data_IF_851672881326
#
_entry.id   IF_851672881326
#
_cell.length_a   1.000
_cell.length_b   1.000
_cell.length_c   1.000
_cell.angle_alpha   90.00
_cell.angle_beta   90.00
_cell.angle_gamma   90.00
#
_symmetry.space_group_name_H-M   'P 1'
#
loop_
_entity.id
_entity.type
_entity.pdbx_description
1 polymer ?
#
# COMPACT_ATOMS: atom_id res chain seq x y z
N UNK A 1 3.76 -7.51 -12.22
CA UNK A 1 5.33 -8.63 -12.51
C UNK A 1 6.20 -8.10 -13.48
N UNK A 2 5.88 -6.91 -13.56
CA UNK A 2 6.94 -6.25 -15.20
C UNK A 2 8.45 -5.80 -14.97
N UNK A 3 9.23 -6.18 -13.97
CA UNK A 3 10.62 -6.22 -13.57
C UNK A 3 10.90 -7.23 -12.36
N UNK A 4 10.75 -8.47 -13.45
CA UNK A 4 10.63 -9.93 -12.09
C UNK A 4 12.39 -9.36 -12.29
N UNK A 5 13.39 -9.66 -12.80
CA UNK A 5 14.90 -9.40 -12.85
C UNK A 5 15.15 -8.44 -11.24
N UNK A 6 14.59 -7.14 -11.21
CA UNK A 6 14.86 -6.34 -10.29
C UNK A 6 14.36 -7.23 -8.67
N UNK A 7 13.09 -8.02 -8.93
CA UNK A 7 12.91 -8.45 -8.04
C UNK A 7 13.62 -9.88 -7.24
N UNK A 8 13.82 -10.52 -8.05
CA UNK A 8 14.33 -11.51 -7.77
C UNK A 8 16.17 -11.45 -7.58
N UNK A 9 16.74 -10.23 -8.16
CA UNK A 9 17.93 -9.45 -7.24
C UNK A 9 17.61 -9.45 -5.91
N UNK A 10 16.31 -8.53 -5.57
CA UNK A 10 16.15 -8.31 -4.23
C UNK A 10 16.16 -9.63 -3.18
N UNK A 11 15.69 -10.33 -4.02
CA UNK A 11 15.05 -11.89 -2.72
C UNK A 11 16.64 -12.25 -2.72
N UNK A 12 17.24 -12.72 -3.43
CA UNK A 12 18.59 -13.91 -3.67
C UNK A 12 19.87 -13.20 -2.79
N UNK A 13 19.72 -12.02 -3.01
CA UNK A 13 20.75 -10.89 -2.22
C UNK A 13 20.99 -10.19 -1.29
N UNK A 14 19.43 -9.48 -1.00
CA UNK A 14 19.60 -8.53 -0.40
C UNK A 14 19.18 -9.45 1.20
N UNK A 15 20.05 -9.22 2.05
CA UNK A 15 19.56 -10.23 3.71
C UNK A 15 18.06 -9.89 4.08
N UNK A 16 17.92 -11.09 4.61
CA UNK A 16 16.29 -10.82 5.06
C UNK A 16 14.76 -10.48 4.35
N UNK A 17 15.46 -10.11 2.82
CA UNK A 17 14.00 -9.50 2.41
C UNK A 17 13.28 -10.18 2.12
N UNK A 18 13.46 -11.73 1.67
CA UNK A 18 12.64 -12.49 1.34
C UNK A 18 12.10 -12.83 3.05
N UNK A 19 11.83 -12.69 3.56
CA UNK A 19 11.63 -12.86 5.19
C UNK A 19 10.26 -12.27 5.42
N UNK A 20 10.49 -10.86 4.62
CA UNK A 20 8.82 -9.97 4.84
C UNK A 20 7.94 -10.31 3.86
N UNK A 21 6.70 -10.77 4.62
CA UNK A 21 5.87 -11.24 3.58
C UNK A 21 4.95 -10.19 3.11
N UNK A 22 5.34 -9.05 3.54
CA UNK A 22 5.09 -7.53 2.68
C UNK A 22 5.87 -6.75 2.42
N UNK A 23 6.68 -7.21 1.39
CA UNK A 23 7.78 -5.89 0.80
C UNK A 23 8.07 -4.42 0.77
N UNK A 24 6.01 -4.50 0.30
CA UNK A 24 5.67 -3.44 -0.27
C UNK A 24 5.86 -2.10 1.16
N UNK A 25 6.27 -2.90 2.27
CA UNK A 25 6.41 -1.70 3.43
C UNK A 25 7.41 -1.02 3.51
N UNK A 26 8.63 -1.51 2.62
CA UNK A 26 9.92 -0.74 2.45
C UNK A 26 9.32 0.66 1.93
N UNK A 27 8.50 0.94 0.93
CA UNK A 27 8.18 1.56 -0.10
C UNK A 27 7.68 2.98 1.11
N UNK A 28 7.37 3.22 2.37
CA UNK A 28 7.37 3.99 2.99
C UNK A 28 8.81 4.48 3.57
N UNK A 29 9.94 4.06 3.72
CA UNK A 29 10.97 4.63 3.71
C UNK A 29 11.57 5.78 2.52
N UNK A 30 11.23 4.90 1.31
CA UNK A 30 11.35 6.29 -0.49
C UNK A 30 10.08 7.07 0.08
N UNK A 31 8.82 7.00 0.11
CA UNK A 31 8.14 8.24 0.08
C UNK A 31 8.76 9.01 1.30
N UNK A 32 9.11 8.81 2.65
CA UNK A 32 9.88 9.56 2.98
C UNK A 32 10.72 9.96 2.96
N UNK A 33 11.80 9.48 2.48
CA UNK A 33 13.16 9.80 1.28
C UNK A 33 13.01 10.96 0.50
N UNK A 34 12.18 10.72 -0.36
CA UNK A 34 11.71 11.30 -1.88
C UNK A 34 10.91 13.41 -0.47
N UNK A 35 9.92 13.24 0.28
CA UNK A 35 9.58 13.76 0.89
C UNK A 35 10.98 14.82 1.48
N UNK A 36 11.64 14.23 2.15
CA UNK A 36 12.57 14.82 2.78
C UNK A 36 13.41 15.59 1.33
N UNK A 37 13.92 14.94 0.69
CA UNK A 37 14.56 15.46 -0.48
C UNK A 37 14.13 16.80 -1.13
N UNK A 38 12.57 16.44 -1.35
CA UNK A 38 11.63 17.66 -1.94
C UNK A 38 12.09 18.95 -1.23
N UNK A 39 11.70 18.60 0.46
CA UNK A 39 12.03 19.71 1.26
C UNK A 39 13.36 20.58 1.13
N UNK A 40 14.64 19.56 0.76
CA UNK A 40 15.87 19.55 0.89
C UNK A 40 15.59 20.46 -0.63
N UNK A 41 15.44 20.26 -1.33
CA UNK A 41 15.48 21.02 -2.89
C UNK A 41 14.89 22.47 -2.71
N UNK A 42 13.92 22.19 -1.99
CA UNK A 42 13.34 23.80 -2.15
C UNK A 42 13.80 24.62 -1.04
N UNK A 43 14.38 24.79 0.15
CA UNK A 43 15.60 25.05 0.80
C UNK A 43 16.46 25.88 -0.13
N UNK A 44 17.43 24.86 -0.77
CA UNK A 44 18.17 25.10 -1.64
C UNK A 44 17.81 26.06 -2.33
N UNK A 45 16.90 25.81 -2.97
CA UNK A 45 16.30 26.81 -4.16
C UNK A 45 16.09 27.97 -3.70
N UNK A 46 15.36 28.33 -2.39
CA UNK A 46 15.07 29.54 -1.80
C UNK A 46 15.93 30.19 -1.16
N UNK A 47 16.84 29.41 -0.56
CA UNK A 47 17.80 29.73 0.80
C UNK A 47 19.05 29.38 0.05
N UNK A 48 19.60 29.92 -0.90
CA UNK A 48 20.80 29.22 -1.29
C UNK A 48 22.41 29.46 -0.80
N UNK A 49 22.97 28.42 -0.41
CA UNK A 49 24.38 28.23 0.76
C UNK A 49 25.43 29.16 0.18
N UNK A 50 26.28 30.56 0.68
CA UNK A 50 27.05 29.80 -0.39
C UNK A 50 28.10 29.14 -0.20
N UNK A 51 29.45 29.11 -0.66
CA UNK A 51 30.26 28.25 -1.47
C UNK A 51 29.62 26.64 -1.80
N UNK A 52 28.15 26.75 -1.79
CA UNK A 52 27.50 25.36 -3.24
C UNK A 52 27.42 25.98 -4.42
N UNK A 53 27.00 24.90 -4.99
CA UNK A 53 26.87 25.17 -6.16
C UNK A 53 24.87 25.63 -5.91
N UNK A 54 24.64 25.63 -5.37
CA UNK A 54 23.48 26.63 -5.28
C UNK A 54 23.42 27.89 -5.20
N UNK A 55 24.35 28.90 -4.32
CA UNK A 55 24.72 29.54 -4.56
C UNK A 55 24.68 30.46 -5.98
N UNK A 56 24.60 29.85 -6.76
CA UNK A 56 25.06 30.08 -8.82
C UNK A 56 23.56 29.84 -8.96
N UNK A 57 22.70 30.88 -9.25
CA UNK A 57 21.30 31.19 -9.89
C UNK A 57 21.25 30.12 -11.48
N UNK A 58 22.17 30.06 -12.40
CA UNK A 58 22.48 29.54 -13.44
C UNK A 58 21.81 27.92 -12.98
N UNK A 59 23.50 27.74 -12.07
CA UNK A 59 22.99 26.25 -11.81
C UNK A 59 21.52 26.10 -11.54
N UNK A 60 20.96 26.65 -10.82
CA UNK A 60 19.83 26.40 -10.08
C UNK A 60 18.83 26.13 -11.21
N UNK A 61 18.89 27.03 -11.58
CA UNK A 61 17.68 26.76 -12.91
C UNK A 61 17.93 26.36 -14.51
N UNK A 62 19.48 25.56 -14.44
CA UNK A 62 19.41 24.46 -15.59
C UNK A 62 19.45 23.15 -14.39
N UNK A 63 19.31 22.92 -13.23
CA UNK A 63 19.25 21.83 -12.21
C UNK A 63 17.52 21.78 -12.31
N UNK A 64 16.95 23.05 -12.37
CA UNK A 64 15.00 22.68 -12.53
C UNK A 64 14.64 22.53 -14.27
N UNK A 65 15.29 22.97 -14.87
CA UNK A 65 15.28 22.60 -16.42
C UNK A 65 15.57 21.04 -16.96
N UNK A 66 16.80 20.75 -16.07
CA UNK A 66 16.77 19.38 -16.33
C UNK A 66 16.04 18.29 -15.59
N UNK A 67 15.35 18.51 -14.48
CA UNK A 67 14.54 17.54 -13.67
C UNK A 67 13.23 17.72 -14.11
N UNK A 68 12.74 19.30 -14.45
CA UNK A 68 11.29 18.57 -14.71
C UNK A 68 11.33 18.54 -16.59
N UNK A 69 12.57 18.61 -17.32
CA UNK A 69 12.22 17.81 -18.51
C UNK A 69 12.73 16.43 -18.57
N UNK A 70 13.03 15.75 -17.48
CA UNK A 70 13.26 14.27 -17.09
C UNK A 70 12.04 13.69 -16.57
N UNK A 71 11.36 14.15 -15.95
CA UNK A 71 10.44 14.13 -15.19
C UNK A 71 9.14 14.28 -15.65
N UNK A 72 8.80 15.32 -16.46
CA UNK A 72 8.12 15.88 -17.43
C UNK A 72 8.09 14.77 -18.84
N UNK A 73 9.27 14.23 -19.21
CA UNK A 73 9.75 13.72 -20.16
C UNK A 73 9.04 12.17 -20.20
N UNK A 74 9.64 11.62 -18.81
CA UNK A 74 8.59 10.36 -18.65
C UNK A 74 7.36 10.42 -18.52
N UNK A 75 6.86 11.21 -17.98
CA UNK A 75 5.29 11.55 -17.97
C UNK A 75 4.65 11.71 -19.49
N UNK A 76 5.06 12.21 -20.46
CA UNK A 76 4.91 12.60 -21.55
C UNK A 76 5.04 11.68 -22.26
N UNK A 77 5.57 10.65 -22.48
CA UNK A 77 6.13 9.11 -22.72
C UNK A 77 5.51 7.76 -22.45
N UNK A 78 4.65 7.72 -20.89
CA UNK A 78 3.94 7.13 -20.33
C UNK A 78 2.36 7.23 -21.11
N UNK A 79 2.20 8.68 -21.19
CA UNK A 79 0.99 9.40 -21.69
C UNK A 79 -0.03 9.23 -22.99
N UNK A 80 1.67 9.36 -23.55
CA UNK A 80 1.11 8.85 -25.58
C UNK A 80 1.32 7.44 -26.15
N UNK A 81 2.70 6.79 -25.08
CA UNK A 81 2.77 5.35 -25.39
C UNK A 81 2.59 4.54 -24.04
N UNK A 82 1.72 4.57 -23.85
CA UNK A 82 1.84 3.77 -22.03
C UNK A 82 2.17 2.19 -22.23
N UNK A 83 1.82 1.60 -23.64
CA UNK A 83 2.25 0.00 -23.69
C UNK A 83 3.84 -0.14 -23.51
N UNK A 84 4.44 1.11 -23.75
CA UNK A 84 6.01 1.00 -22.87
C UNK A 84 6.05 0.45 -21.50
N UNK A 85 4.84 0.52 -20.50
CA UNK A 85 4.89 -0.16 -19.49
C UNK A 85 4.58 -1.47 -19.34
N UNK A 86 4.07 -2.25 -20.48
CA UNK A 86 4.06 -3.40 -20.34
C UNK A 86 2.68 -3.85 -21.07
N UNK A 87 2.14 -4.89 -21.50
CA UNK A 87 1.08 -5.44 -21.76
C UNK A 87 -0.12 -4.98 -20.77
N UNK A 88 0.22 -4.93 -19.55
CA UNK A 88 -1.35 -4.67 -18.27
C UNK A 88 -1.86 -5.41 -18.00
N UNK A 89 -1.50 -6.89 -18.50
CA UNK A 89 -1.93 -8.31 -18.05
C UNK A 89 -1.46 -8.77 -16.92
N UNK A 90 -2.36 -9.07 -15.95
CA UNK A 90 -1.97 -10.11 -14.43
C UNK A 90 -2.53 -11.57 -14.86
N UNK A 91 -1.56 -12.48 -13.71
CA UNK A 91 -1.99 -13.40 -13.83
C UNK A 91 -3.57 -13.91 -12.98
N UNK A 92 -3.39 -13.09 -12.19
CA UNK A 92 -4.91 -13.09 -11.57
C UNK A 92 -6.08 -13.21 -12.56
N UNK A 93 -5.96 -12.15 -13.45
CA UNK A 93 -6.93 -11.78 -14.08
C UNK A 93 -7.75 -13.32 -14.84
N UNK A 94 -6.78 -14.21 -14.99
CA UNK A 94 -7.48 -15.33 -15.51
C UNK A 94 -7.93 -16.51 -14.51
N UNK A 95 -7.72 -16.23 -13.31
CA UNK A 95 -7.54 -16.67 -12.26
C UNK A 95 -9.26 -15.97 -11.72
N UNK A 96 -9.50 -14.89 -11.57
CA UNK A 96 -10.60 -14.05 -11.45
C UNK A 96 -12.13 -15.18 -12.54
N UNK A 97 -11.51 -14.88 -14.11
CA UNK A 97 -12.48 -15.83 -14.76
C UNK A 97 -12.62 -17.25 -14.61
N UNK A 98 -11.71 -18.30 -13.90
CA UNK A 98 -12.02 -19.44 -13.28
C UNK A 98 -12.89 -19.35 -11.98
N UNK A 99 -12.77 -18.56 -11.38
CA UNK A 99 -13.91 -18.16 -10.11
C UNK A 99 -15.54 -17.71 -10.67
N UNK A 100 -15.68 -17.71 -11.81
CA UNK A 100 -16.85 -17.33 -12.79
C UNK A 100 -17.31 -16.15 -12.39
N UNK A 101 -15.90 -15.25 -12.82
CA UNK A 101 -16.09 -14.00 -13.73
C UNK A 101 -16.29 -13.88 -15.35
N UNK A 102 -16.69 -13.33 -16.06
CA UNK A 102 -17.54 -13.12 -17.05
C UNK A 102 -15.84 -13.03 -18.02
N UNK A 103 -15.80 -13.88 -18.94
CA UNK A 103 -14.30 -13.74 -19.24
C UNK A 103 -14.22 -12.35 -20.68
N UNK A 104 -15.02 -11.38 -20.40
CA UNK A 104 -14.60 -10.21 -21.10
C UNK A 104 -13.74 -9.28 -20.10
N UNK A 105 -13.85 -9.73 -18.65
CA UNK A 105 -12.45 -9.00 -17.95
C UNK A 105 -11.31 -9.51 -18.78
N UNK A 106 -10.82 -10.31 -19.32
CA UNK A 106 -9.84 -10.91 -19.66
C UNK A 106 -9.55 -9.67 -21.17
N UNK A 107 -9.90 -9.13 -21.45
CA UNK A 107 -9.69 -8.24 -22.87
C UNK A 107 -9.95 -6.42 -21.91
N UNK A 108 -10.90 -6.58 -21.51
CA UNK A 108 -11.16 -5.00 -20.35
C UNK A 108 -10.27 -4.39 -19.69
N UNK A 109 -9.62 -5.36 -18.38
CA UNK A 109 -8.94 -5.26 -17.69
C UNK A 109 -7.89 -4.73 -18.06
N UNK A 110 -7.02 -5.07 -18.82
CA UNK A 110 -5.89 -4.26 -19.27
C UNK A 110 -5.90 -2.69 -20.42
N UNK A 111 -6.60 -2.85 -20.90
CA UNK A 111 -7.21 -1.62 -21.29
C UNK A 111 -7.77 -0.69 -20.44
N UNK A 112 -8.07 -0.73 -19.21
CA UNK A 112 -8.49 0.19 -18.50
C UNK A 112 -7.43 0.61 -17.84
N UNK A 113 -6.61 -0.50 -17.14
CA UNK A 113 -5.06 0.14 -16.67
C UNK A 113 -4.27 0.51 -17.61
N UNK A 114 -4.31 0.49 -18.88
CA UNK A 114 -3.60 1.50 -19.95
C UNK A 114 -4.05 2.61 -19.73
N UNK A 115 -5.54 2.78 -19.65
CA UNK A 115 -6.04 4.51 -20.01
C UNK A 115 -5.49 4.77 -18.72
N UNK A 116 -5.94 4.18 -17.46
CA UNK A 116 -5.83 4.37 -16.32
C UNK A 116 -3.86 5.03 -15.48
N UNK A 117 -3.05 4.61 -16.47
CA UNK A 117 -1.74 4.91 -16.51
C UNK A 117 -1.69 6.29 -17.85
N UNK A 118 -1.99 6.19 -18.76
CA UNK A 118 -2.24 7.16 -19.28
C UNK A 118 -2.91 8.56 -18.70
N UNK A 119 -4.27 8.66 -18.08
CA UNK A 119 -4.73 9.80 -17.15
C UNK A 119 -3.78 9.76 -16.37
N UNK A 120 -3.31 9.20 -15.40
CA UNK A 120 -2.20 8.95 -14.56
C UNK A 120 -0.81 10.30 -14.64
N UNK A 121 -0.79 9.97 -15.81
CA UNK A 121 0.67 10.55 -16.99
C UNK A 121 0.55 11.86 -16.75
N UNK A 122 -1.02 11.92 -17.48
CA UNK A 122 -0.82 13.56 -18.32
C UNK A 122 -1.07 14.20 -16.71
N UNK A 123 -2.18 13.70 -15.86
CA UNK A 123 -2.42 14.56 -14.21
C UNK A 123 -0.85 14.79 -14.31
N UNK A 124 -0.24 13.92 -13.93
CA UNK A 124 1.49 14.53 -13.65
C UNK A 124 2.23 15.32 -14.49
N UNK A 125 1.71 15.13 -15.26
CA UNK A 125 2.87 16.24 -16.05
C UNK A 125 2.32 17.64 -15.97
N UNK A 126 1.18 17.42 -16.14
CA UNK A 126 0.16 19.26 -15.50
C UNK A 126 0.85 19.48 -14.42
N UNK A 127 0.73 18.87 -13.12
CA UNK A 127 1.25 19.27 -11.82
C UNK A 127 2.90 19.30 -12.22
N UNK A 128 3.39 18.38 -12.70
CA UNK A 128 4.99 19.16 -13.18
C UNK A 128 4.73 20.56 -13.33
N UNK A 129 4.50 20.73 -14.94
CA UNK A 129 4.33 21.77 -15.47
C UNK A 129 3.90 22.98 -14.43
N UNK A 130 2.92 23.08 -13.48
CA UNK A 130 2.56 23.98 -12.70
C UNK A 130 3.67 24.40 -11.82
N UNK A 131 4.16 23.55 -11.30
CA UNK A 131 4.95 23.42 -10.24
C UNK A 131 6.70 24.45 -10.66
N UNK A 132 6.73 23.77 -12.03
CA UNK A 132 8.03 24.19 -13.17
C UNK A 132 7.39 26.12 -13.15
N UNK A 133 6.58 26.16 -13.35
CA UNK A 133 6.21 27.72 -13.64
C UNK A 133 5.99 28.57 -12.69
N UNK A 134 5.80 27.89 -11.62
CA UNK A 134 5.54 28.30 -10.34
C UNK A 134 7.15 28.56 -9.52
N UNK A 135 8.39 27.49 -9.48
CA UNK A 135 9.49 27.58 -9.12
C UNK A 135 10.27 28.92 -10.29
N UNK A 136 10.27 28.96 -11.47
CA UNK A 136 10.54 29.63 -12.38
C UNK A 136 10.16 31.30 -12.19
N UNK A 137 9.12 31.35 -11.75
CA UNK A 137 8.75 32.92 -11.26
C UNK A 137 9.24 33.04 -10.03
N UNK A 138 9.07 32.23 -9.37
CA UNK A 138 9.28 32.56 -8.07
C UNK A 138 10.54 33.48 -7.48
N UNK A 139 10.83 34.37 -6.60
CA UNK A 139 12.18 35.46 -6.20
C UNK A 139 12.51 34.29 -4.93
N UNK A 140 14.07 33.63 -4.81
CA UNK A 140 15.26 33.49 -4.13
C UNK A 140 15.09 34.53 -3.10
N UNK A 141 15.75 33.77 -1.95
CA UNK A 141 16.04 35.18 -1.15
C UNK A 141 18.13 35.63 -1.54
N UNK A 142 18.40 35.17 -2.50
CA UNK A 142 19.18 35.65 -3.07
C UNK A 142 19.08 37.45 -4.23
N UNK A 143 19.65 38.67 -3.27
CA UNK A 143 19.51 40.02 -3.75
C UNK A 143 19.70 40.20 -5.29
N UNK A 144 20.11 39.45 -5.97
CA UNK A 144 20.23 39.26 -7.33
C UNK A 144 18.82 38.63 -8.02
N UNK A 145 18.28 38.06 -7.56
CA UNK A 145 17.11 37.16 -7.75
C UNK A 145 16.05 37.82 -8.66
N UNK A 146 15.65 37.50 -9.88
CA UNK A 146 14.98 38.32 -10.79
C UNK A 146 13.25 38.05 -10.66
N UNK A 147 12.91 37.08 -9.97
CA UNK A 147 11.48 36.30 -9.87
C UNK A 147 10.52 37.34 -9.70
N UNK A 148 9.36 37.26 -10.38
CA UNK A 148 8.36 37.98 -9.85
C UNK A 148 6.97 37.70 -9.09
N UNK A 149 7.32 36.20 -8.49
CA UNK A 149 6.51 36.01 -7.51
C UNK A 149 7.32 35.83 -5.67
N UNK A 150 6.48 36.65 -5.21
CA UNK A 150 7.46 36.57 -3.61
C UNK A 150 7.73 35.02 -3.28
N UNK A 151 8.33 34.73 -2.70
CA UNK A 151 8.61 33.61 -1.79
C UNK A 151 7.65 33.10 -1.42
N UNK A 152 6.84 33.25 -0.28
CA UNK A 152 6.16 32.52 0.50
C UNK A 152 4.73 32.76 -0.28
N UNK A 153 4.56 33.38 -1.36
CA UNK A 153 3.40 33.19 -2.97
C UNK A 153 3.53 31.94 -3.37
N UNK A 154 5.06 31.39 -3.10
CA UNK A 154 5.51 30.25 -4.28
C UNK A 154 5.37 29.25 -2.75
N UNK A 155 5.57 29.44 -1.89
CA UNK A 155 5.45 28.33 -0.72
C UNK A 155 4.20 28.15 -0.67
N UNK A 156 3.01 29.02 -0.96
CA UNK A 156 1.62 28.88 -0.98
C UNK A 156 0.96 28.08 -2.05
N UNK A 157 1.47 28.54 -3.64
CA UNK A 157 1.13 28.45 -4.45
C UNK A 157 1.41 26.66 -4.66
N UNK A 158 2.72 26.26 -4.31
CA UNK A 158 3.06 24.90 -4.12
C UNK A 158 2.24 23.71 -3.06
N UNK A 159 2.24 24.63 -2.06
CA UNK A 159 1.11 23.74 -0.56
C UNK A 159 -0.40 23.42 -1.37
N UNK A 160 -0.83 24.86 -2.13
CA UNK A 160 -2.12 24.77 -2.98
C UNK A 160 -2.38 23.33 -4.22
N UNK A 161 -1.11 23.65 -4.93
CA UNK A 161 -1.14 22.35 -6.22
C UNK A 161 -1.09 21.05 -5.57
N UNK A 162 0.05 20.64 -4.51
CA UNK A 162 -0.01 19.42 -3.70
C UNK A 162 -1.39 19.02 -3.21
N UNK A 163 -2.43 20.21 -2.26
CA UNK A 163 -3.62 19.59 -1.64
C UNK A 163 -4.31 19.22 -3.05
N UNK A 164 -4.44 20.12 -3.99
CA UNK A 164 -5.31 19.86 -4.81
C UNK A 164 -5.19 18.36 -6.09
N UNK A 165 -3.42 17.89 -5.41
CA UNK A 165 -3.46 16.75 -6.22
C UNK A 165 -4.04 15.54 -5.46
N UNK A 166 -3.46 15.93 -4.07
CA UNK A 166 -3.65 14.60 -2.42
C UNK A 166 -5.10 14.71 -2.30
N UNK A 167 -5.62 15.55 -2.16
CA UNK A 167 -7.02 15.34 -1.94
C UNK A 167 -8.10 14.77 -2.20
N UNK A 168 -8.50 14.67 -3.68
CA UNK A 168 -9.03 13.86 -4.69
C UNK A 168 -9.12 12.47 -4.53
N UNK A 169 -7.32 12.08 -4.46
CA UNK A 169 -6.81 10.78 -3.93
C UNK A 169 -7.19 10.00 -2.55
N UNK A 170 -7.17 10.91 -1.54
CA UNK A 170 -7.43 10.45 -0.29
C UNK A 170 -8.76 10.42 0.04
N UNK A 171 -9.88 11.28 -0.91
CA UNK A 171 -11.09 11.04 -0.91
C UNK A 171 -11.74 9.56 -1.41
N UNK A 172 -10.58 9.21 -2.24
CA UNK A 172 -11.34 7.61 -3.14
C UNK A 172 -11.40 6.76 -1.47
N UNK A 173 -10.33 7.01 -1.01
CA UNK A 173 -9.69 5.73 0.33
C UNK A 173 -10.72 6.46 1.54
N UNK A 174 -10.56 7.74 1.64
CA UNK A 174 -11.68 7.95 3.03
C UNK A 174 -12.59 9.10 2.66
N UNK A 175 -13.75 8.38 2.77
CA UNK A 175 -15.09 9.54 2.63
C UNK A 175 -16.19 9.43 3.04
N UNK A 176 -16.90 10.41 3.27
CA UNK A 176 -17.89 10.23 4.32
C UNK A 176 -18.51 9.06 4.50
N UNK A 177 -19.21 8.30 3.69
CA UNK A 177 -19.30 6.86 3.79
C UNK A 177 -18.73 6.09 4.31
N UNK A 178 -17.53 6.14 4.19
CA UNK A 178 -16.94 5.23 5.12
C UNK A 178 -17.12 5.46 6.85
N UNK A 179 -17.13 5.97 7.02
CA UNK A 179 -17.08 6.87 8.56
C UNK A 179 -18.92 5.71 8.70
N UNK A 180 -18.90 4.82 9.57
CA UNK A 180 -20.05 4.56 9.99
C UNK A 180 -20.50 5.17 11.66
N UNK A 181 -21.45 5.43 12.13
CA UNK A 181 -21.17 4.90 13.47
C UNK A 181 -20.63 3.91 14.13
N UNK A 182 -19.96 3.78 14.67
CA UNK A 182 -19.59 2.20 15.37
C UNK A 182 -21.28 2.06 16.25
N UNK A 183 -21.46 0.89 15.59
CA UNK A 183 -22.71 0.49 16.71
C UNK A 183 -21.96 0.12 18.25
N UNK A 184 -22.27 0.88 19.19
CA UNK A 184 -21.73 0.67 20.52
C UNK A 184 -21.10 -1.71 20.75
N UNK A 185 -19.74 -1.37 20.43
CA UNK A 185 -19.15 -2.59 20.72
C UNK A 185 -19.88 -4.13 20.68
N UNK A 186 -20.71 -4.92 19.86
CA UNK A 186 -21.16 -5.77 19.67
C UNK A 186 -19.62 -6.80 19.34
N UNK A 187 -18.85 -6.64 18.39
CA UNK A 187 -17.74 -7.04 18.19
C UNK A 187 -17.06 -7.36 19.26
N UNK A 188 -16.95 -6.75 20.67
CA UNK A 188 -16.58 -7.11 21.60
C UNK A 188 -17.88 -7.54 22.63
N UNK A 189 -18.35 -7.89 22.60
CA UNK A 189 -19.52 -8.70 23.23
C UNK A 189 -19.38 -10.22 23.02
N UNK A 190 -19.30 -11.02 24.68
CA UNK A 190 -18.76 -12.37 24.56
C UNK A 190 -20.18 -13.12 23.85
N UNK A 191 -19.91 -14.44 23.11
CA UNK A 191 -21.01 -15.00 22.73
C UNK A 191 -21.39 -15.67 24.11
N UNK A 192 -22.73 -16.28 23.94
CA UNK A 192 -23.15 -17.38 24.97
C UNK A 192 -21.82 -18.76 25.15
N UNK A 193 -21.16 -19.19 23.95
CA UNK A 193 -20.12 -20.00 24.45
C UNK A 193 -19.35 -19.67 24.42
N UNK A 194 -18.82 -18.17 24.45
CA UNK A 194 -16.94 -17.66 25.24
C UNK A 194 -17.84 -17.27 26.22
N UNK A 195 -19.11 -16.61 27.61
CA UNK A 195 -19.67 -17.17 28.66
C UNK A 195 -19.01 -18.69 29.04
N UNK A 196 -19.38 -19.68 28.56
CA UNK A 196 -19.76 -20.79 29.19
C UNK A 196 -17.80 -21.11 29.43
N UNK A 197 -17.35 -20.89 28.13
CA UNK A 197 -15.57 -20.88 28.40
C UNK A 197 -15.11 -20.36 29.18
N UNK A 198 -15.54 -18.70 29.35
CA UNK A 198 -14.71 -17.99 30.53
C UNK A 198 -15.28 -18.58 31.76
N UNK A 199 -15.86 -19.14 31.87
CA UNK A 199 -16.92 -19.66 33.51
C UNK A 199 -15.45 -20.88 33.83
N UNK A 200 -15.13 -21.82 32.90
CA UNK A 200 -14.12 -22.59 33.15
C UNK A 200 -12.41 -21.89 34.26
N UNK A 201 -12.61 -22.48 35.02
CA UNK A 201 -11.01 -21.57 35.44
C UNK A 201 -10.00 -22.64 34.98
N UNK A 202 -10.54 -23.77 34.31
CA UNK A 202 -8.72 -24.54 33.75
C UNK A 202 -8.27 -24.18 33.78
N UNK A 203 -6.46 -24.49 33.00
CA UNK A 203 -5.64 -24.05 32.04
C UNK A 203 -6.15 -24.82 30.72
N UNK A 204 -6.50 -24.08 29.47
CA UNK A 204 -7.11 -24.69 28.67
C UNK A 204 -6.41 -23.81 27.17
N UNK A 205 -6.82 -23.91 26.06
CA UNK A 205 -6.42 -23.28 24.96
C UNK A 205 -7.72 -23.46 23.95
N UNK A 206 -8.35 -22.75 23.65
CA UNK A 206 -9.08 -22.71 22.41
C UNK A 206 -9.12 -22.98 20.95
N UNK A 207 -10.20 -23.08 20.33
CA UNK A 207 -9.83 -23.71 19.13
C UNK A 207 -11.07 -23.45 18.30
N UNK A 208 -11.25 -22.16 18.15
CA UNK A 208 -12.21 -21.43 16.91
C UNK A 208 -12.86 -21.78 15.92
N UNK A 209 -13.46 -22.88 15.79
CA UNK A 209 -14.10 -23.20 13.93
C UNK A 209 -14.99 -22.62 13.20
N UNK A 210 -15.41 -21.62 14.10
CA UNK A 210 -16.28 -20.58 13.73
C UNK A 210 -15.72 -19.72 12.43
N UNK A 211 -14.70 -19.26 12.57
CA UNK A 211 -13.91 -18.53 12.00
C UNK A 211 -12.61 -19.10 11.24
N UNK A 212 -12.02 -18.28 10.37
CA UNK A 212 -10.69 -18.94 9.83
C UNK A 212 -9.36 -19.19 10.94
N UNK A 213 -9.08 -20.34 11.65
CA UNK A 213 -8.54 -20.06 12.70
C UNK A 213 -7.27 -19.22 12.77
N UNK A 214 -6.32 -19.35 11.84
CA UNK A 214 -5.18 -18.95 11.56
C UNK A 214 -5.23 -17.11 11.12
N UNK A 215 -6.28 -16.58 10.30
CA UNK A 215 -6.77 -15.44 9.59
C UNK A 215 -7.61 -14.63 10.88
N UNK A 216 -8.27 -14.93 11.61
CA UNK A 216 -8.99 -13.93 12.93
C UNK A 216 -8.23 -13.91 13.84
N UNK A 217 -8.78 -13.35 14.71
CA UNK A 217 -7.74 -12.25 15.99
C UNK A 217 -9.03 -12.27 17.12
N UNK A 218 -10.30 -12.38 16.69
CA UNK A 218 -11.72 -12.67 17.96
C UNK A 218 -11.44 -13.61 18.47
N UNK A 219 -11.19 -14.55 18.47
CA UNK A 219 -10.91 -15.59 19.35
C UNK A 219 -9.70 -15.18 20.47
N UNK A 220 -8.85 -14.66 20.56
CA UNK A 220 -8.08 -14.20 20.60
C UNK A 220 -7.82 -12.87 21.83
N UNK A 221 -9.24 -12.50 21.59
CA UNK A 221 -9.01 -11.64 22.51
C UNK A 221 -10.49 -11.79 24.01
N UNK A 222 -10.68 -12.98 23.60
CA UNK A 222 -11.84 -13.69 25.42
C UNK A 222 -10.86 -15.24 25.69
N UNK A 223 -10.04 -15.10 25.30
CA UNK A 223 -9.17 -17.05 25.31
C UNK A 223 -8.02 -16.79 24.89
N UNK A 224 -7.44 -17.80 25.41
CA UNK A 224 -5.96 -18.27 24.74
C UNK A 224 -6.48 -18.91 23.76
N UNK A 225 -6.38 -18.37 22.54
CA UNK A 225 -6.58 -19.53 21.30
C UNK A 225 -4.80 -19.86 21.28
N UNK A 226 -5.64 -21.22 20.14
CA UNK A 226 -4.68 -22.03 19.80
C UNK A 226 -4.00 -21.06 17.92
N UNK A 227 -5.25 -20.48 17.42
CA UNK A 227 -4.71 -19.48 16.52
C UNK A 227 -4.54 -18.18 16.68
N UNK A 228 -5.43 -17.53 15.50
CA UNK A 228 -4.86 -16.22 15.20
C UNK A 228 -3.81 -15.71 14.42
N UNK A 229 -4.13 -14.56 13.85
CA UNK A 229 -3.45 -13.66 12.72
C UNK A 229 -2.00 -13.43 13.56
N UNK A 230 -0.71 -13.71 12.88
CA UNK A 230 0.38 -13.26 13.47
C UNK A 230 1.47 -12.78 12.30
N UNK A 231 1.63 -11.91 11.69
CA UNK A 231 2.15 -11.74 10.56
C UNK A 231 3.80 -12.30 10.74
N UNK A 232 4.29 -12.49 11.62
CA UNK A 232 5.96 -12.74 12.27
C UNK A 232 5.89 -14.04 13.27
N UNK A 233 4.74 -15.55 12.40
CA UNK A 233 4.83 -16.63 13.24
C UNK A 233 5.93 -17.24 13.47
N UNK A 234 6.73 -17.94 14.20
CA UNK A 234 7.84 -18.59 14.90
C UNK A 234 7.61 -19.94 13.41
N UNK A 235 8.55 -20.21 12.90
CA UNK A 235 8.74 -21.11 11.96
C UNK A 235 8.37 -22.61 12.25
N UNK A 236 8.68 -22.97 13.74
CA UNK A 236 8.44 -23.95 14.49
C UNK A 236 6.99 -24.17 14.64
N UNK A 237 6.55 -22.85 15.16
CA UNK A 237 4.76 -23.50 14.93
C UNK A 237 4.52 -23.31 13.92
N UNK A 238 4.86 -22.80 12.51
CA UNK A 238 4.08 -22.59 11.36
C UNK A 238 4.10 -24.43 10.79
N UNK A 239 5.46 -24.69 11.27
CA UNK A 239 5.29 -26.28 10.69
C UNK A 239 4.73 -27.30 11.58
N UNK A 240 4.50 -26.91 13.38
CA UNK A 240 3.52 -27.34 13.33
C UNK A 240 1.98 -27.74 13.20
N UNK A 241 1.56 -26.06 12.73
CA UNK A 241 0.41 -26.41 11.56
C UNK A 241 0.65 -27.08 10.91
N UNK A 242 1.47 -26.98 9.74
CA UNK A 242 1.06 -27.82 8.52
C UNK A 242 1.03 -29.07 8.86
N UNK A 243 1.65 -29.53 9.65
CA UNK A 243 2.01 -30.84 9.68
C UNK A 243 1.05 -31.73 10.26
N UNK A 244 0.54 -31.20 11.64
CA UNK A 244 -0.36 -31.77 12.34
C UNK A 244 -1.68 -30.76 12.63
N UNK A 245 -1.42 -29.83 12.38
CA UNK A 245 -3.15 -29.32 13.47
C UNK A 245 -4.06 -29.17 12.19
N UNK A 246 -3.36 -28.38 10.40
CA UNK A 246 -4.32 -28.45 9.86
C UNK A 246 -5.08 -29.99 9.25
N UNK A 247 -4.10 -30.75 9.40
CA UNK A 247 -4.77 -31.92 9.28
C UNK A 247 -5.75 -32.94 10.33
N UNK A 248 -5.38 -32.36 11.96
CA UNK A 248 -6.53 -32.60 12.88
C UNK A 248 -7.97 -31.87 12.42
N UNK A 249 -7.63 -30.57 12.44
CA UNK A 249 -9.09 -29.60 11.94
C UNK A 249 -9.84 -30.35 10.84
N UNK A 250 -9.01 -30.49 9.59
CA UNK A 250 -9.55 -30.83 8.50
C UNK A 250 -10.40 -32.45 8.93
N UNK A 251 -10.04 -33.06 9.78
CA UNK A 251 -10.57 -34.43 10.40
C UNK A 251 -11.78 -33.86 11.16
N UNK A 252 -11.74 -33.41 12.24
CA UNK A 252 -12.42 -32.56 12.68
C UNK A 252 -13.53 -31.83 11.91
N UNK A 253 -13.49 -30.91 11.05
CA UNK A 253 -14.49 -30.44 10.06
C UNK A 253 -15.15 -31.81 9.17
N UNK A 254 -14.07 -32.58 8.85
CA UNK A 254 -14.99 -33.69 8.05
C UNK A 254 -15.74 -34.90 8.80
N UNK A 255 -15.31 -35.18 9.85
CA UNK A 255 -16.33 -35.53 11.06
C UNK A 255 -18.10 -34.90 11.15
N UNK A 256 -17.34 -33.70 11.72
CA UNK A 256 -18.90 -32.84 11.56
C UNK A 256 -20.03 -33.16 10.39
N UNK A 257 -19.09 -32.75 9.53
CA UNK A 257 -19.98 -32.59 8.20
C UNK A 257 -20.99 -34.05 7.59
N UNK A 258 -19.71 -35.36 8.45
CA UNK A 258 -20.79 -36.84 8.20
C UNK A 258 -21.44 -37.23 9.18
N UNK A 259 -21.32 -36.62 10.18
CA UNK A 259 -22.13 -36.72 11.48
C UNK A 259 -23.90 -36.31 11.66
N UNK A 260 -24.55 -37.72 11.06
CA UNK A 260 -26.04 -37.13 11.07
C UNK A 260 -26.90 -37.09 12.18
N UNK A 261 -26.56 -36.98 13.41
CA UNK A 261 -26.55 -36.82 15.17
C UNK A 261 -25.66 -36.41 15.83
N UNK A 262 -26.67 -36.01 16.93
CA UNK A 262 -25.38 -35.49 17.94
C UNK A 262 -24.60 -36.29 18.78
N UNK A 263 -25.45 -38.01 18.65
CA UNK A 263 -24.61 -39.13 19.29
C UNK A 263 -23.28 -39.37 18.17
N UNK A 264 -23.11 -39.39 16.64
CA UNK A 264 -22.00 -38.98 16.54
C UNK A 264 -20.78 -38.74 16.71
N UNK A 265 -21.06 -37.80 17.09
CA UNK A 265 -20.24 -36.42 17.87
C UNK A 265 -19.42 -37.02 18.72
N UNK A 266 -20.64 -37.63 19.78
CA UNK A 266 -19.67 -38.02 21.09
C UNK A 266 -18.81 -39.22 20.86
N UNK A 267 -18.77 -39.96 20.16
CA UNK A 267 -18.29 -41.10 19.51
C UNK A 267 -17.15 -40.95 19.19
N UNK A 268 -16.25 -39.49 18.38
CA UNK A 268 -15.11 -39.06 17.95
C UNK A 268 -13.97 -38.57 19.05
#
# INVERSE_FOLDING_TARGET
>A
RNFSALTNFFIDYVPLYNMFRTVSMTLVISCLALAVLAGLALKYWFWPVEGTPSADEKFRRKALYISAGVTGGLCLIFWLIPSIAGDFKADVDGYMVQNGYPSFFLDTLPADRKAMLSSSALRSLIFIALAFVVLLFSKTNDKKSAGKLPMYGAFVALGVLVLIDMVPIAKRYLNNTMFKKQPKMDYFQPSAADEMILADKSEHRVLDLTTNVFNSSKPSYFHHSIGGYHAAKLRRYQELINIHIDKEISNIITTFQVASSAKDVNEV
#
